data_IF_939093816666
#
_entry.id   IF_939093816666
#
_cell.length_a   1.000
_cell.length_b   1.000
_cell.length_c   1.000
_cell.angle_alpha   90.00
_cell.angle_beta   90.00
_cell.angle_gamma   90.00
#
_symmetry.space_group_name_H-M   'P 1'
#
loop_
_entity.id
_entity.type
_entity.pdbx_description
1 polymer ?
#
# COMPACT_ATOMS: atom_id res chain seq x y z
N UNK A 1 22.95 -10.11 12.49
CA UNK A 1 21.40 -10.37 13.19
C UNK A 1 20.97 -9.06 12.66
N UNK A 2 19.77 -9.16 12.10
CA UNK A 2 19.39 -7.67 11.82
C UNK A 2 18.69 -7.03 12.71
N UNK A 3 18.48 -6.40 13.24
CA UNK A 3 18.06 -4.91 13.73
C UNK A 3 16.88 -4.11 12.76
N UNK A 4 16.08 -3.78 13.85
CA UNK A 4 14.64 -2.55 13.29
C UNK A 4 16.05 -1.17 12.76
N UNK A 5 15.11 -0.63 12.07
CA UNK A 5 15.65 0.47 10.65
C UNK A 5 14.92 1.34 11.31
N UNK A 6 13.77 1.82 12.17
CA UNK A 6 13.36 2.34 12.53
C UNK A 6 13.90 3.35 13.82
N UNK A 7 14.10 4.51 13.76
CA UNK A 7 14.87 5.31 14.57
C UNK A 7 14.21 5.32 16.15
N UNK A 8 15.24 5.02 16.87
CA UNK A 8 15.24 4.82 18.21
C UNK A 8 14.51 3.37 18.58
N UNK A 9 14.56 2.18 17.76
CA UNK A 9 14.00 1.09 18.03
C UNK A 9 15.18 0.32 18.06
N UNK A 10 15.33 -0.55 19.31
CA UNK A 10 16.15 -1.61 19.90
C UNK A 10 15.73 -2.70 19.59
N UNK A 11 14.96 -3.09 18.61
CA UNK A 11 14.60 -4.12 18.78
C UNK A 11 15.28 -5.34 17.72
N UNK A 12 15.61 -6.36 18.28
CA UNK A 12 16.80 -6.99 17.02
C UNK A 12 15.94 -8.22 17.53
N UNK A 13 16.60 -9.53 16.60
CA UNK A 13 16.27 -10.95 16.43
C UNK A 13 15.86 -11.92 17.71
N UNK A 14 16.66 -11.20 18.53
CA UNK A 14 16.29 -12.18 19.95
C UNK A 14 15.46 -11.83 21.26
N UNK A 15 14.49 -10.63 20.55
CA UNK A 15 13.33 -9.65 21.04
C UNK A 15 12.05 -10.57 20.55
N UNK A 16 12.49 -11.42 19.65
CA UNK A 16 11.08 -12.37 19.89
C UNK A 16 9.97 -11.72 18.99
N UNK A 17 10.43 -10.67 18.26
CA UNK A 17 9.59 -10.31 17.40
C UNK A 17 9.77 -10.62 15.85
N UNK A 18 8.81 -10.64 15.05
CA UNK A 18 8.74 -10.64 13.25
C UNK A 18 9.52 -9.30 12.75
N UNK A 19 10.55 -9.37 11.93
CA UNK A 19 11.45 -8.54 10.66
C UNK A 19 10.30 -8.57 9.71
N UNK A 20 9.96 -7.39 8.97
CA UNK A 20 9.87 -7.39 7.44
C UNK A 20 10.49 -6.35 6.91
N UNK A 21 10.79 -6.95 5.93
CA UNK A 21 11.38 -6.33 4.59
C UNK A 21 10.36 -5.53 4.05
N UNK A 22 11.17 -3.89 3.38
CA UNK A 22 10.65 -2.84 2.91
C UNK A 22 9.82 -3.18 1.76
N UNK A 23 9.26 -3.10 0.93
CA UNK A 23 8.59 -3.23 -0.24
C UNK A 23 9.07 -3.27 -1.48
N UNK A 24 9.34 -4.53 -2.39
CA UNK A 24 10.26 -4.28 -3.31
C UNK A 24 8.79 -4.49 -4.36
N UNK A 25 9.58 -4.06 -5.61
CA UNK A 25 8.20 -4.51 -6.98
C UNK A 25 7.91 -3.23 -7.78
N UNK A 26 8.14 -3.19 -8.86
CA UNK A 26 7.73 -2.33 -9.95
C UNK A 26 6.45 -1.69 -9.99
N UNK A 27 5.13 -2.58 -9.34
CA UNK A 27 3.65 -2.08 -9.66
C UNK A 27 3.44 -0.98 -8.78
N UNK A 28 2.39 -0.21 -8.90
CA UNK A 28 2.28 1.08 -8.35
C UNK A 28 1.89 1.26 -6.91
N UNK A 29 1.29 -0.01 -6.58
CA UNK A 29 0.67 -0.20 -5.18
C UNK A 29 1.90 -0.40 -4.61
N UNK A 30 3.06 -1.43 -5.10
CA UNK A 30 4.25 -1.65 -3.93
C UNK A 30 4.87 -0.50 -3.81
N UNK A 31 5.16 0.27 -4.93
CA UNK A 31 6.01 1.91 -5.34
C UNK A 31 5.69 3.07 -4.30
N UNK A 32 4.14 2.80 -3.94
CA UNK A 32 3.22 3.66 -2.80
C UNK A 32 3.91 2.90 -1.76
N UNK A 33 3.34 1.85 -1.10
CA UNK A 33 3.89 1.42 0.01
C UNK A 33 4.93 1.67 0.56
N UNK A 34 6.24 1.23 -0.64
CA UNK A 34 7.41 1.66 -0.10
C UNK A 34 7.66 2.86 0.19
N UNK A 35 7.12 3.80 -0.62
CA UNK A 35 7.41 5.39 -0.40
C UNK A 35 6.40 5.73 0.97
N UNK A 36 5.43 5.54 1.81
CA UNK A 36 4.54 5.70 3.20
C UNK A 36 5.67 4.68 3.78
N UNK A 37 6.22 3.91 4.04
CA UNK A 37 7.24 3.38 4.60
C UNK A 37 8.53 3.51 4.68
N UNK A 38 9.26 4.75 3.86
CA UNK A 38 9.98 5.37 4.12
C UNK A 38 10.35 6.92 4.52
N UNK A 39 8.74 7.47 4.27
CA UNK A 39 8.36 8.30 4.89
C UNK A 39 8.13 7.94 6.70
N UNK A 40 7.61 7.15 6.53
CA UNK A 40 7.08 7.00 8.33
C UNK A 40 8.91 6.76 9.26
N UNK A 41 10.02 5.80 8.45
CA UNK A 41 11.05 5.54 9.17
C UNK A 41 11.52 7.44 9.50
N UNK A 42 11.04 8.04 8.82
CA UNK A 42 11.86 9.66 8.82
C UNK A 42 13.77 9.79 8.90
N UNK A 43 14.35 8.66 8.10
CA UNK A 43 15.54 8.90 7.81
C UNK A 43 15.88 9.30 7.02
N UNK A 44 17.26 10.51 6.64
CA UNK A 44 17.39 11.18 5.72
C UNK A 44 18.63 10.23 5.09
N UNK A 45 19.34 9.19 5.85
CA UNK A 45 20.82 8.07 5.35
C UNK A 45 20.13 7.41 3.98
N UNK A 46 19.46 7.93 3.27
CA UNK A 46 18.61 6.88 2.42
C UNK A 46 19.78 6.57 0.96
N UNK A 47 20.79 7.31 0.85
CA UNK A 47 21.65 7.38 0.20
C UNK A 47 22.46 6.37 -0.64
N UNK A 48 22.12 4.58 -0.41
CA UNK A 48 21.98 3.84 -1.30
C UNK A 48 20.93 2.89 -1.19
N UNK A 49 20.22 2.56 -2.46
CA UNK A 49 19.49 1.80 -2.84
C UNK A 49 19.25 0.19 -2.04
N UNK A 50 20.90 -0.31 -1.98
CA UNK A 50 21.48 -1.44 -0.99
C UNK A 50 21.19 -1.30 0.39
N UNK A 51 20.89 -0.01 0.96
CA UNK A 51 20.44 0.09 2.53
C UNK A 51 18.65 -0.17 2.55
N UNK A 52 18.37 0.50 1.86
CA UNK A 52 16.95 0.36 1.64
C UNK A 52 16.66 -1.41 1.67
N UNK A 53 17.14 -1.93 0.46
CA UNK A 53 16.84 -3.55 0.43
C UNK A 53 17.55 -4.27 1.64
N UNK A 54 18.18 -3.74 2.30
CA UNK A 54 18.50 -4.44 3.39
C UNK A 54 17.56 -4.15 5.21
N UNK A 55 17.28 -3.38 5.04
CA UNK A 55 16.56 -2.44 6.25
C UNK A 55 15.28 -3.28 6.41
N UNK A 56 14.97 -3.38 8.14
CA UNK A 56 14.04 -4.66 8.23
C UNK A 56 13.56 -3.46 8.95
N UNK A 57 12.07 -3.81 9.52
CA UNK A 57 11.02 -3.25 10.23
C UNK A 57 10.36 -4.27 11.30
N UNK A 58 10.68 -4.17 12.63
CA UNK A 58 10.06 -5.07 13.27
C UNK A 58 8.56 -4.90 13.22
N UNK A 59 7.87 -6.22 14.25
CA UNK A 59 6.04 -6.48 13.93
C UNK A 59 5.58 -5.25 15.12
N UNK A 60 6.70 -4.72 15.89
CA UNK A 60 6.26 -3.68 16.73
C UNK A 60 6.01 -2.50 16.15
N UNK A 61 6.06 -1.71 14.89
CA UNK A 61 5.79 -0.81 13.93
C UNK A 61 4.42 -1.20 13.15
N UNK A 62 3.96 -2.43 13.45
CA UNK A 62 2.68 -2.39 12.21
C UNK A 62 1.78 -2.92 13.94
N UNK A 63 0.43 -1.87 13.39
CA UNK A 63 -0.68 -1.94 14.27
C UNK A 63 -1.27 -3.49 13.78
N UNK A 64 -1.21 -4.27 14.92
CA UNK A 64 -1.72 -5.87 14.08
C UNK A 64 -3.20 -5.72 13.74
N UNK A 65 -3.21 -6.68 12.94
CA UNK A 65 -4.72 -6.73 11.76
C UNK A 65 -5.81 -7.22 13.10
N UNK A 66 -5.91 -7.11 14.50
CA UNK A 66 -7.00 -7.51 15.40
C UNK A 66 -7.37 -5.58 15.25
N UNK A 67 -6.98 -4.37 15.14
CA UNK A 67 -7.63 -3.38 15.16
C UNK A 67 -7.89 -2.47 13.59
N UNK A 68 -7.64 -3.45 12.94
CA UNK A 68 -8.17 -3.10 11.28
C UNK A 68 -9.97 -3.09 12.08
N UNK A 69 -10.45 -2.16 12.37
CA UNK A 69 -12.02 -1.78 12.73
C UNK A 69 -11.95 -2.40 11.60
N UNK A 70 -13.32 -3.05 11.80
CA UNK A 70 -13.86 -3.85 10.39
C UNK A 70 -14.56 -2.37 9.70
N UNK A 71 -13.41 -2.20 8.95
CA UNK A 71 -14.29 -1.00 7.96
C UNK A 71 -15.43 -1.68 7.16
N UNK A 72 -16.74 -0.96 7.34
CA UNK A 72 -17.99 -1.73 6.82
C UNK A 72 -17.66 -1.82 5.66
N UNK A 73 -17.40 -3.64 4.48
CA UNK A 73 -17.38 -3.71 3.46
C UNK A 73 -18.70 -2.17 2.90
N UNK A 74 -19.37 -2.21 2.81
CA UNK A 74 -20.14 -1.18 2.73
C UNK A 74 -19.95 -0.08 1.56
N UNK A 75 -18.14 0.51 2.53
CA UNK A 75 -17.71 2.08 1.82
C UNK A 75 -17.22 1.65 0.22
N UNK A 76 -16.87 0.16 0.18
CA UNK A 76 -16.33 -0.48 -0.97
C UNK A 76 -17.48 -1.00 -1.71
N UNK A 77 -18.07 -1.40 -0.86
CA UNK A 77 -20.04 -1.38 -2.04
C UNK A 77 -20.50 -0.84 -2.70
N UNK A 78 -20.40 0.00 -2.00
CA UNK A 78 -20.67 1.42 -2.65
C UNK A 78 -20.07 1.81 -3.64
N UNK A 79 -18.84 2.05 -3.45
CA UNK A 79 -17.56 2.53 -5.00
C UNK A 79 -17.31 1.69 -5.86
N UNK A 80 -17.75 0.35 -5.77
CA UNK A 80 -17.91 -0.76 -6.85
C UNK A 80 -19.05 -0.84 -7.13
N UNK A 81 -20.98 -0.53 -6.68
CA UNK A 81 -21.81 -0.07 -7.16
C UNK A 81 -21.20 0.79 -8.10
N UNK A 82 -20.98 2.36 -7.71
CA UNK A 82 -20.95 3.69 -8.38
C UNK A 82 -19.85 2.95 -9.68
N UNK A 83 -18.74 2.48 -9.50
CA UNK A 83 -17.80 1.49 -10.95
C UNK A 83 -18.43 1.14 -11.72
N UNK A 84 -19.45 0.14 -11.48
CA UNK A 84 -20.10 -0.70 -12.19
C UNK A 84 -21.28 0.24 -12.79
N UNK A 85 -21.85 1.29 -12.35
CA UNK A 85 -22.89 2.43 -12.83
C UNK A 85 -22.17 3.05 -14.18
N UNK A 86 -20.55 4.21 -13.35
CA UNK A 86 -20.17 4.76 -14.59
C UNK A 86 -19.82 3.22 -15.89
N UNK A 87 -19.23 2.45 -15.61
CA UNK A 87 -19.07 1.53 -16.99
C UNK A 87 -20.52 1.30 -17.59
N UNK A 88 -21.12 0.91 -17.39
CA UNK A 88 -22.52 0.96 -18.10
C UNK A 88 -23.26 2.36 -18.69
N UNK A 89 -23.08 3.40 -18.41
CA UNK A 89 -23.49 4.77 -18.61
C UNK A 89 -22.23 5.02 -20.17
N UNK A 90 -21.25 4.53 -19.85
CA UNK A 90 -19.67 5.15 -20.69
C UNK A 90 -20.36 3.93 -22.28
N UNK A 91 -20.34 3.04 -21.72
CA UNK A 91 -21.31 2.20 -22.77
C UNK A 91 -22.62 2.33 -23.67
N UNK A 92 -23.12 3.13 -22.33
CA UNK A 92 -24.43 3.29 -23.41
C UNK A 92 -24.08 4.87 -24.21
N UNK A 93 -23.73 5.77 -23.46
CA UNK A 93 -23.36 7.10 -24.11
C UNK A 93 -22.32 6.67 -25.58
N UNK A 94 -21.54 5.54 -24.89
CA UNK A 94 -20.70 5.30 -26.23
C UNK A 94 -21.43 5.05 -27.81
N UNK A 95 -22.85 4.41 -28.02
CA UNK A 95 -23.65 3.25 -28.26
C UNK A 95 -24.32 4.67 -28.76
N UNK A 96 -24.97 5.75 -28.58
CA UNK A 96 -25.65 6.80 -28.17
C UNK A 96 -24.94 7.52 -29.33
N UNK A 97 -23.75 7.21 -29.07
CA UNK A 97 -22.62 8.20 -29.79
C UNK A 97 -22.63 7.96 -31.47
N UNK A 98 -22.02 6.61 -31.14
CA UNK A 98 -22.33 5.67 -32.42
C UNK A 98 -23.62 5.43 -33.27
N UNK A 99 -24.90 5.98 -32.90
CA UNK A 99 -25.62 5.44 -33.20
C UNK A 99 -26.42 6.72 -33.70
N UNK A 100 -26.02 8.02 -33.06
CA UNK A 100 -26.09 9.82 -33.85
C UNK A 100 -24.89 10.09 -35.04
N UNK A 101 -23.99 9.44 -34.64
CA UNK A 101 -23.35 9.27 -35.91
C UNK A 101 -23.09 8.60 -36.98
N UNK A 102 -23.95 7.95 -37.26
CA UNK A 102 -24.71 6.98 -38.16
C UNK A 102 -23.08 6.04 -38.64
N UNK A 103 -22.52 5.48 -37.89
CA UNK A 103 -21.59 4.54 -38.25
C UNK A 103 -21.89 3.00 -37.83
#
# INVERSE_FOLDING_TARGET
MPTCSAVGCENRTSSGVKFFRIPAGSHPFQKNRRHLWLQALKREDWDNAAAVKEARICSAHFISAEEDIPFPKREYDDLNLRYCQLQEDYVNLRQEFDTLCGL
#
